data_IF_477519159966
#
_entry.id   IF_477519159966
#
_cell.length_a   1.000
_cell.length_b   1.000
_cell.length_c   1.000
_cell.angle_alpha   90.00
_cell.angle_beta   90.00
_cell.angle_gamma   90.00
#
_symmetry.space_group_name_H-M   'P 1'
#
loop_
_entity.id
_entity.type
_entity.pdbx_description
1 polymer ?
#
# COMPACT_ATOMS: atom_id res chain seq x y z
N UNK A 1 6.30 46.44 8.29
CA UNK A 1 6.94 45.55 8.61
C UNK A 1 7.05 44.92 9.87
N UNK A 2 6.16 43.73 9.93
CA UNK A 2 6.58 43.16 11.30
C UNK A 2 6.54 41.34 10.36
N UNK A 3 8.02 41.26 10.69
CA UNK A 3 8.32 40.42 10.64
C UNK A 3 7.62 39.20 10.89
N UNK A 4 7.08 37.94 9.98
CA UNK A 4 6.49 36.81 10.25
C UNK A 4 7.03 35.70 10.93
N UNK A 5 7.89 35.60 12.07
CA UNK A 5 8.25 34.67 12.67
C UNK A 5 7.48 33.27 13.01
N UNK A 6 7.00 32.49 11.90
CA UNK A 6 6.50 31.30 11.82
C UNK A 6 6.40 30.62 13.02
N UNK A 7 4.87 30.74 13.72
CA UNK A 7 4.93 30.14 15.32
C UNK A 7 5.50 28.68 15.70
N UNK A 8 5.53 28.12 14.60
CA UNK A 8 6.50 26.83 14.29
C UNK A 8 8.34 26.62 15.02
N UNK A 9 8.49 27.64 14.53
CA UNK A 9 9.94 27.98 15.01
C UNK A 9 10.21 28.98 16.66
N UNK A 10 9.10 28.91 17.58
CA UNK A 10 9.29 29.40 18.46
C UNK A 10 9.88 28.19 19.24
N UNK A 11 10.83 28.64 20.04
CA UNK A 11 11.35 27.62 21.40
C UNK A 11 10.24 26.94 22.43
N UNK A 12 9.52 28.09 22.77
CA UNK A 12 8.38 27.61 23.68
C UNK A 12 7.72 26.89 23.46
N UNK A 13 7.41 26.58 21.57
CA UNK A 13 6.41 25.75 21.18
C UNK A 13 6.93 24.78 20.46
N UNK A 14 8.36 24.59 20.87
CA UNK A 14 9.15 23.27 20.43
C UNK A 14 8.80 22.49 21.98
N UNK A 15 9.44 22.78 22.84
CA UNK A 15 9.50 22.67 24.03
C UNK A 15 8.15 22.06 24.62
N UNK A 16 6.98 22.73 24.37
CA UNK A 16 5.97 22.11 24.90
C UNK A 16 5.20 20.56 23.61
N UNK A 17 5.74 20.62 22.30
CA UNK A 17 5.71 19.66 21.52
C UNK A 17 6.52 18.79 22.19
N UNK A 18 8.09 18.75 21.92
CA UNK A 18 8.54 17.42 22.68
C UNK A 18 8.45 16.95 24.64
N UNK A 19 7.79 17.94 25.05
CA UNK A 19 7.01 17.10 26.54
C UNK A 19 5.66 16.46 26.17
N UNK A 20 5.25 16.84 25.09
CA UNK A 20 4.32 15.71 24.99
C UNK A 20 4.69 14.35 24.45
N UNK A 21 5.72 14.64 23.57
CA UNK A 21 6.55 13.39 23.06
C UNK A 21 5.98 13.11 21.54
N UNK A 22 5.07 14.33 20.76
CA UNK A 22 5.48 14.87 19.81
C UNK A 22 6.14 15.14 19.14
N UNK A 23 7.07 15.07 18.09
CA UNK A 23 8.06 15.33 17.78
C UNK A 23 7.64 16.24 15.99
N UNK A 24 7.85 17.86 15.75
CA UNK A 24 7.75 18.30 14.95
C UNK A 24 8.15 17.85 13.67
N UNK A 25 8.09 17.27 12.67
CA UNK A 25 8.34 16.72 11.50
C UNK A 25 7.77 17.75 10.81
N UNK A 26 8.81 18.44 10.14
CA UNK A 26 8.26 19.69 8.94
C UNK A 26 8.25 19.09 7.59
N UNK A 27 9.29 18.14 7.31
CA UNK A 27 9.30 17.19 6.05
C UNK A 27 8.04 16.70 5.94
N UNK A 28 7.58 15.82 6.67
CA UNK A 28 5.93 15.06 6.75
C UNK A 28 4.77 15.83 6.08
N UNK A 29 4.84 17.31 6.66
CA UNK A 29 3.90 17.98 6.55
C UNK A 29 4.11 18.39 4.69
N UNK A 30 5.03 18.21 4.12
CA UNK A 30 5.20 18.54 3.22
C UNK A 30 4.87 17.48 1.87
N UNK A 31 5.69 16.23 2.11
CA UNK A 31 5.29 14.96 2.27
C UNK A 31 3.66 14.80 1.77
N UNK A 32 2.84 15.44 2.76
CA UNK A 32 1.44 14.86 2.68
C UNK A 32 1.12 15.80 2.17
N UNK A 33 1.30 17.19 1.61
CA UNK A 33 0.86 17.93 0.52
C UNK A 33 0.86 17.69 -0.78
N UNK A 34 2.47 17.18 -0.80
CA UNK A 34 2.54 16.35 -2.25
C UNK A 34 1.39 15.29 -2.83
N UNK A 35 1.22 14.50 -1.77
CA UNK A 35 -0.26 13.72 -1.84
C UNK A 35 -1.22 14.21 -2.07
N UNK A 36 -1.46 14.92 -1.54
CA UNK A 36 -2.97 15.57 -1.33
C UNK A 36 -3.27 16.12 -2.62
N UNK A 37 -1.52 16.89 -3.08
CA UNK A 37 -2.10 17.96 -4.63
C UNK A 37 -2.38 17.63 -5.84
N UNK A 38 -2.68 16.13 -6.21
CA UNK A 38 -3.40 15.85 -7.20
C UNK A 38 -5.25 15.83 -6.65
N UNK A 39 -5.68 15.79 -5.88
CA UNK A 39 -6.79 15.75 -4.89
C UNK A 39 -7.41 17.13 -4.97
N UNK A 40 -6.16 17.94 -4.89
CA UNK A 40 -6.35 19.35 -4.60
C UNK A 40 -6.75 20.43 -5.81
N UNK A 41 -5.90 20.01 -7.25
CA UNK A 41 -6.03 20.43 -8.08
C UNK A 41 -7.10 19.95 -8.97
N UNK A 42 -7.82 18.68 -8.58
CA UNK A 42 -8.73 18.27 -9.45
C UNK A 42 -10.45 19.44 -8.59
N UNK A 43 -10.34 20.09 -7.35
CA UNK A 43 -10.95 21.11 -7.24
C UNK A 43 -10.53 22.50 -7.30
N UNK A 44 -9.37 22.72 -8.32
CA UNK A 44 -9.21 23.51 -8.52
C UNK A 44 -8.08 24.33 -8.11
N UNK A 45 -7.76 23.88 -7.22
CA UNK A 45 -6.41 24.24 -6.07
C UNK A 45 -4.85 23.81 -6.55
N UNK A 46 -4.03 24.72 -6.87
CA UNK A 46 -3.24 24.68 -7.07
C UNK A 46 -2.20 24.69 -5.72
N UNK A 47 -1.39 23.73 -5.30
CA UNK A 47 -0.78 23.31 -4.22
C UNK A 47 0.79 24.43 -4.28
N UNK A 48 1.14 24.74 -5.52
CA UNK A 48 2.43 25.20 -5.90
C UNK A 48 1.98 26.96 -5.93
N UNK A 49 0.82 27.24 -5.97
CA UNK A 49 0.47 28.55 -6.31
C UNK A 49 -1.00 28.96 -5.93
N UNK A 50 -1.02 29.37 -4.07
CA UNK A 50 -1.76 29.30 -3.53
C UNK A 50 -2.57 30.99 -3.10
N UNK A 51 -1.97 31.86 -3.96
CA UNK A 51 -2.16 33.05 -3.73
C UNK A 51 -3.26 34.06 -4.12
N UNK A 52 -4.13 33.33 -4.39
CA UNK A 52 -5.25 33.97 -4.94
C UNK A 52 -6.34 32.79 -4.46
N UNK A 53 -6.69 32.08 -3.93
CA UNK A 53 -7.12 31.06 -3.53
C UNK A 53 -7.88 31.41 -1.76
N UNK A 54 -9.42 31.59 -1.50
CA UNK A 54 -10.07 32.18 -0.74
C UNK A 54 -9.77 31.09 0.49
N UNK A 55 -9.17 31.22 1.76
CA UNK A 55 -8.74 30.79 2.55
C UNK A 55 -9.75 29.61 3.25
N UNK A 56 -11.66 29.84 3.44
CA UNK A 56 -12.20 29.06 3.72
C UNK A 56 -12.25 28.11 2.62
N UNK A 57 -12.27 28.54 1.25
CA UNK A 57 -12.16 27.53 0.20
C UNK A 57 -11.03 26.19 0.10
N UNK A 58 -9.72 26.94 0.27
CA UNK A 58 -8.57 26.06 0.81
C UNK A 58 -9.34 24.83 1.80
N UNK A 59 -9.68 25.45 3.14
CA UNK A 59 -9.78 24.47 4.10
C UNK A 59 -10.94 23.17 4.02
N UNK A 60 -11.52 24.04 3.23
CA UNK A 60 -12.83 23.06 2.83
C UNK A 60 -12.54 21.81 1.82
N UNK A 61 -11.27 22.94 0.89
CA UNK A 61 -11.11 21.18 -0.35
C UNK A 61 -9.66 20.54 0.61
N UNK A 62 -8.69 21.17 1.16
CA UNK A 62 -8.21 20.70 1.96
C UNK A 62 -9.08 19.19 3.07
N UNK A 63 -10.11 19.61 3.59
CA UNK A 63 -10.96 18.69 4.33
C UNK A 63 -11.29 17.35 4.03
N UNK A 64 -11.57 17.77 2.40
CA UNK A 64 -12.36 16.86 1.23
C UNK A 64 -11.03 16.01 0.66
N UNK A 65 -9.84 16.85 0.65
CA UNK A 65 -8.73 15.91 0.06
C UNK A 65 -8.38 15.06 1.18
N UNK A 66 -8.27 15.52 2.28
CA UNK A 66 -7.79 14.57 3.32
C UNK A 66 -8.78 13.93 3.28
N UNK A 67 -10.35 13.82 3.67
CA UNK A 67 -11.34 12.95 3.55
C UNK A 67 -10.86 11.66 2.44
N UNK A 68 -10.83 11.99 0.97
CA UNK A 68 -10.45 11.17 -0.05
C UNK A 68 -9.24 10.68 0.07
N UNK A 69 -8.34 10.96 0.34
CA UNK A 69 -7.20 10.39 1.06
C UNK A 69 -7.13 9.54 1.37
N UNK A 70 -7.82 9.75 2.55
CA UNK A 70 -7.57 8.82 3.79
C UNK A 70 -8.71 7.40 3.10
N UNK A 71 -9.55 7.92 2.37
CA UNK A 71 -10.46 6.80 1.75
C UNK A 71 -9.46 5.95 1.06
N UNK A 72 -8.91 6.53 -0.24
CA UNK A 72 -7.94 6.29 -0.83
C UNK A 72 -7.23 4.88 -0.20
N UNK A 73 -6.40 5.66 0.70
CA UNK A 73 -6.06 4.51 1.40
C UNK A 73 -6.52 3.09 2.10
N UNK A 74 -7.40 2.78 2.43
CA UNK A 74 -8.68 2.41 2.85
C UNK A 74 -9.59 1.45 1.84
N UNK A 75 -9.67 2.26 1.03
CA UNK A 75 -10.29 2.01 -0.69
C UNK A 75 -10.35 2.50 -1.74
N UNK A 76 -9.32 1.35 -2.31
CA UNK A 76 -8.67 1.90 -3.71
C UNK A 76 -9.76 2.08 -4.63
N UNK A 77 -9.18 3.01 -5.86
CA UNK A 77 -9.88 3.22 -6.60
C UNK A 77 -9.64 2.57 -8.08
N UNK A 78 -10.18 3.37 -9.29
CA UNK A 78 -9.93 2.52 -10.63
C UNK A 78 -9.01 1.80 -10.38
N UNK A 79 -7.75 1.51 -11.27
CA UNK A 79 -7.21 0.43 -11.62
C UNK A 79 -6.44 -0.31 -10.21
N UNK A 80 -6.24 0.11 -8.92
CA UNK A 80 -5.77 -0.27 -7.93
C UNK A 80 -6.63 -0.90 -7.63
N UNK A 81 -7.89 -0.47 -7.32
CA UNK A 81 -9.29 -1.40 -6.81
C UNK A 81 -9.16 -2.65 -7.69
N UNK A 82 -9.29 -2.73 -8.59
CA UNK A 82 -8.83 -3.71 -10.10
C UNK A 82 -7.78 -4.71 -9.51
N UNK A 83 -6.59 -4.45 -9.52
CA UNK A 83 -5.45 -4.80 -9.02
C UNK A 83 -5.89 -6.03 -7.63
N UNK A 84 -6.49 -4.94 -6.35
CA UNK A 84 -6.57 -5.28 -5.00
C UNK A 84 -7.19 -6.95 -5.29
N UNK A 85 -8.79 -6.44 -6.02
CA UNK A 85 -9.94 -7.62 -6.50
C UNK A 85 -9.01 -8.90 -6.97
N UNK A 86 -7.91 -8.70 -7.97
CA UNK A 86 -7.42 -9.35 -8.63
C UNK A 86 -6.24 -10.48 -7.47
N UNK A 87 -5.66 -9.57 -7.09
CA UNK A 87 -4.70 -10.39 -5.73
C UNK A 87 -5.96 -11.14 -4.56
N UNK A 88 -6.59 -10.81 -4.79
CA UNK A 88 -7.51 -11.33 -3.57
C UNK A 88 -8.34 -12.69 -4.68
N UNK A 89 -8.44 -12.78 -5.51
CA UNK A 89 -8.73 -13.78 -6.19
C UNK A 89 -7.48 -14.80 -6.40
N UNK A 90 -6.39 -14.61 -6.73
CA UNK A 90 -5.28 -15.33 -6.57
C UNK A 90 -4.89 -15.75 -5.65
N UNK A 91 -4.82 -15.16 -4.36
CA UNK A 91 -5.06 -15.93 -2.64
C UNK A 91 -5.69 -16.79 -3.21
N UNK A 92 -7.38 -16.51 -2.97
CA UNK A 92 -8.42 -17.48 -2.83
C UNK A 92 -8.10 -18.87 -3.83
N UNK A 93 -7.57 -18.32 -5.00
CA UNK A 93 -7.48 -19.60 -6.03
C UNK A 93 -6.49 -20.70 -5.24
N UNK A 94 -5.45 -20.06 -5.08
CA UNK A 94 -3.83 -20.84 -4.65
C UNK A 94 -4.62 -21.43 -3.36
N UNK A 95 -5.18 -20.88 -2.28
CA UNK A 95 -5.90 -21.27 -1.01
C UNK A 95 -6.76 -22.83 -1.25
N UNK A 96 -7.92 -22.13 -2.31
CA UNK A 96 -8.93 -23.29 -3.34
C UNK A 96 -8.02 -24.83 -3.81
N UNK A 97 -6.78 -24.33 -4.53
CA UNK A 97 -6.48 -25.47 -4.93
C UNK A 97 -4.77 -25.84 -3.98
N UNK A 98 -5.32 -26.00 -2.92
CA UNK A 98 -4.16 -26.22 -1.50
C UNK A 98 -2.84 -25.74 -1.65
N UNK A 99 -2.56 -24.52 -2.70
CA UNK A 99 -1.44 -24.04 -2.61
C UNK A 99 -1.03 -23.13 -1.58
N UNK A 100 -0.87 -23.18 -0.36
CA UNK A 100 -0.71 -22.85 0.65
C UNK A 100 0.41 -21.99 0.45
N UNK A 101 1.87 -22.67 -0.01
CA UNK A 101 3.26 -21.74 -0.42
C UNK A 101 2.94 -20.37 -1.08
N UNK A 102 2.42 -20.83 -1.82
CA UNK A 102 1.59 -19.70 -2.93
C UNK A 102 0.62 -18.79 -2.35
N UNK A 103 -0.35 -18.85 -1.49
CA UNK A 103 -0.75 -17.81 -0.86
C UNK A 103 0.43 -17.40 0.32
N UNK A 104 0.51 -17.50 0.79
CA UNK A 104 1.42 -17.25 1.97
C UNK A 104 2.63 -16.48 0.67
N UNK A 105 3.60 -16.80 -0.31
CA UNK A 105 4.42 -16.00 -0.58
C UNK A 105 3.72 -14.64 -1.51
N UNK A 106 2.22 -14.50 -2.10
CA UNK A 106 1.35 -13.56 -2.01
C UNK A 106 1.11 -12.49 -1.11
N UNK A 107 0.97 -13.23 -0.23
CA UNK A 107 0.42 -12.35 1.16
C UNK A 107 1.77 -11.88 1.51
N UNK A 108 2.90 -12.20 1.49
CA UNK A 108 4.53 -11.69 2.16
C UNK A 108 4.66 -11.02 0.82
N UNK A 109 3.92 -10.46 -0.05
CA UNK A 109 4.62 -9.55 -1.34
C UNK A 109 4.26 -7.88 -0.95
N UNK A 110 3.16 -8.38 -0.33
CA UNK A 110 2.07 -7.74 0.03
C UNK A 110 2.87 -6.43 1.13
N UNK A 111 3.02 -5.41 1.13
CA UNK A 111 3.92 -4.03 1.82
C UNK A 111 3.28 -3.01 2.41
N UNK A 112 2.94 -2.39 3.44
CA UNK A 112 1.62 -1.43 4.39
C UNK A 112 1.69 -0.40 3.36
N UNK A 113 2.87 -0.31 1.97
CA UNK A 113 2.18 0.86 1.46
C UNK A 113 2.00 -0.29 -0.28
N UNK A 114 1.42 0.62 -1.46
CA UNK A 114 0.99 0.05 -2.23
C UNK A 114 2.90 0.29 -3.72
N UNK A 115 2.85 -0.94 -3.84
CA UNK A 115 4.16 -1.16 -5.41
C UNK A 115 3.69 -1.77 -6.21
N UNK A 116 4.51 -0.73 -7.51
CA UNK A 116 3.54 -1.11 -9.10
C UNK A 116 3.40 -2.27 -9.28
N UNK A 117 2.07 -2.30 -9.79
CA UNK A 117 1.34 -3.76 -9.86
C UNK A 117 0.57 -4.61 -8.52
N UNK A 118 1.28 -3.96 -7.31
CA UNK A 118 0.90 -4.64 -6.06
C UNK A 118 0.23 -3.95 -5.09
N UNK A 119 -1.01 -4.47 -4.38
CA UNK A 119 -1.85 -3.60 -3.64
C UNK A 119 -1.05 -3.18 -2.10
N UNK A 120 -1.11 -2.31 -1.65
CA UNK A 120 -1.18 -2.38 -0.02
C UNK A 120 -1.95 -3.14 0.69
N UNK A 121 -1.65 -3.48 2.25
CA UNK A 121 -1.85 -4.07 2.97
C UNK A 121 -3.20 -3.65 3.41
N UNK A 122 -3.73 -2.20 3.58
CA UNK A 122 -4.70 -1.54 4.08
C UNK A 122 -5.55 -1.86 2.43
N UNK A 123 -5.37 -1.85 1.22
CA UNK A 123 -6.43 -1.95 0.47
C UNK A 123 -6.85 -3.55 0.35
N UNK A 124 -5.87 -4.48 0.47
CA UNK A 124 -6.44 -5.46 0.33
C UNK A 124 -7.50 -5.74 1.44
N UNK A 125 -7.00 -5.28 2.94
CA UNK A 125 -7.90 -5.66 4.29
C UNK A 125 -9.47 -4.73 3.57
N UNK A 126 -8.94 -3.44 3.45
CA UNK A 126 -10.16 -3.10 3.14
C UNK A 126 -11.37 -3.58 2.47
N UNK A 127 -10.76 -4.15 1.20
CA UNK A 127 -11.08 -4.80 0.26
C UNK A 127 -12.11 -5.97 0.24
N UNK A 128 -11.50 -6.83 1.23
CA UNK A 128 -11.51 -8.20 1.82
C UNK A 128 -12.70 -7.85 2.83
N UNK A 129 -12.88 -6.69 3.84
CA UNK A 129 -13.42 -6.90 4.63
C UNK A 129 -14.75 -5.63 4.52
N UNK A 130 -14.82 -5.07 3.43
CA UNK A 130 -16.42 -4.38 2.76
C UNK A 130 -16.82 -5.62 1.92
N UNK A 131 -15.65 -6.65 1.27
CA UNK A 131 -16.70 -7.36 0.61
C UNK A 131 -17.45 -8.90 1.90
N UNK A 132 -16.86 -9.01 2.72
CA UNK A 132 -17.20 -10.14 3.49
C UNK A 132 -18.42 -9.52 4.31
N UNK A 133 -18.33 -7.99 4.42
CA UNK A 133 -19.93 -7.15 5.45
C UNK A 133 -20.80 -7.46 4.51
N UNK A 134 -20.70 -7.54 3.39
CA UNK A 134 -21.58 -7.24 1.55
C UNK A 134 -21.86 -8.90 1.71
N UNK A 135 -21.31 -9.77 1.62
CA UNK A 135 -21.61 -10.92 1.28
C UNK A 135 -22.53 -11.71 2.89
N UNK A 136 -22.33 -11.71 4.05
CA UNK A 136 -23.30 -11.33 5.32
C UNK A 136 -24.03 -10.93 5.41
N UNK A 137 -24.11 -9.52 4.81
CA UNK A 137 -25.51 -8.96 5.28
C UNK A 137 -26.49 -9.59 4.15
N UNK A 138 -26.24 -10.33 2.99
CA UNK A 138 -27.23 -10.47 1.58
C UNK A 138 -27.39 -12.17 1.99
N UNK A 139 -27.21 -12.31 2.98
CA UNK A 139 -27.79 -13.80 3.98
C UNK A 139 -27.39 -15.03 3.36
N UNK A 140 -26.39 -14.97 2.18
CA UNK A 140 -25.37 -16.11 1.26
C UNK A 140 -24.80 -17.20 2.37
N UNK A 141 -24.11 -16.47 3.48
CA UNK A 141 -23.32 -17.12 4.66
C UNK A 141 -24.38 -17.61 6.11
N UNK A 142 -25.49 -17.19 6.28
CA UNK A 142 -26.57 -17.59 6.91
C UNK A 142 -26.87 -18.94 7.44
N UNK A 143 -26.72 -20.16 6.56
CA UNK A 143 -26.64 -21.61 6.09
C UNK A 143 -25.55 -22.36 6.40
N UNK A 144 -24.30 -21.47 6.18
CA UNK A 144 -22.53 -22.32 6.59
C UNK A 144 -22.29 -21.50 7.19
N UNK A 145 -21.49 -22.00 8.35
CA UNK A 145 -20.25 -21.40 9.20
C UNK A 145 -19.16 -21.66 7.62
N UNK A 146 -18.33 -20.46 7.36
CA UNK A 146 -17.50 -20.07 6.91
C UNK A 146 -16.35 -21.17 7.77
N UNK A 147 -16.36 -22.24 8.05
CA UNK A 147 -15.37 -22.94 8.93
C UNK A 147 -14.61 -24.05 7.65
N UNK A 148 -14.65 -23.32 6.11
CA UNK A 148 -13.72 -23.58 5.59
C UNK A 148 -12.50 -24.10 6.25
N UNK A 149 -11.78 -25.54 6.22
CA UNK A 149 -10.45 -25.48 7.34
C UNK A 149 -9.32 -24.70 7.09
N UNK A 150 -9.23 -23.69 8.02
CA UNK A 150 -8.05 -22.89 7.80
C UNK A 150 -7.50 -23.67 8.34
N UNK A 151 -6.74 -24.81 9.00
CA UNK A 151 -6.01 -25.89 9.45
C UNK A 151 -4.79 -25.58 8.84
N UNK A 152 -4.70 -24.87 7.62
CA UNK A 152 -3.36 -24.71 7.14
C UNK A 152 -2.49 -23.05 7.21
N UNK A 153 -3.97 -22.28 7.35
CA UNK A 153 -3.58 -20.94 7.70
C UNK A 153 -2.38 -20.84 9.06
N UNK A 154 -1.60 -19.97 8.78
CA UNK A 154 -0.41 -19.96 10.11
C UNK A 154 -1.26 -19.62 11.06
N UNK A 155 -0.72 -19.55 12.32
CA UNK A 155 -1.24 -19.72 13.81
C UNK A 155 -2.19 -18.30 13.87
N UNK A 156 -1.16 -17.43 13.67
CA UNK A 156 -1.16 -16.18 13.80
C UNK A 156 -2.52 -15.15 12.99
N UNK A 157 -2.45 -16.06 11.74
CA UNK A 157 -3.82 -15.90 10.90
C UNK A 157 -4.98 -16.23 11.56
N UNK A 158 -4.60 -17.56 11.95
CA UNK A 158 -6.04 -18.37 11.96
C UNK A 158 -6.70 -17.73 13.80
N UNK A 159 -6.07 -16.83 14.77
CA UNK A 159 -6.39 -16.58 15.80
C UNK A 159 -7.41 -15.57 15.70
N UNK A 160 -7.44 -14.44 14.43
CA UNK A 160 -7.89 -13.53 13.98
C UNK A 160 -9.31 -14.05 13.51
N UNK A 161 -9.22 -14.82 12.38
CA UNK A 161 -10.27 -15.06 12.28
C UNK A 161 -11.65 -15.27 12.53
N UNK A 162 -11.76 -15.77 13.09
CA UNK A 162 -13.55 -15.86 14.13
C UNK A 162 -13.23 -14.57 14.62
N UNK A 163 -12.52 -13.99 14.96
CA UNK A 163 -13.35 -12.12 14.80
C UNK A 163 -13.40 -11.30 14.16
N UNK A 164 -12.78 -11.63 13.04
CA UNK A 164 -13.04 -11.52 11.64
C UNK A 164 -14.69 -11.54 11.10
N UNK A 165 -14.55 -13.02 11.21
CA UNK A 165 -16.20 -13.49 10.50
C UNK A 165 -17.19 -12.86 11.56
N UNK A 166 -16.94 -13.11 12.91
CA UNK A 166 -17.87 -12.41 13.98
C UNK A 166 -18.35 -10.79 13.43
N UNK A 167 -17.25 -10.16 13.36
CA UNK A 167 -17.38 -8.69 13.15
C UNK A 167 -18.34 -8.67 11.66
N UNK A 168 -17.92 -9.87 10.40
CA UNK A 168 -18.47 -9.39 8.78
C UNK A 168 -20.23 -9.79 9.21
N UNK A 169 -20.45 -10.89 9.85
CA UNK A 169 -21.74 -11.41 10.18
C UNK A 169 -22.70 -10.21 11.26
N UNK A 170 -21.72 -9.08 11.54
CA UNK A 170 -22.63 -7.72 11.89
C UNK A 170 -22.28 -6.95 11.30
N UNK A 171 -22.24 -7.45 9.86
CA UNK A 171 -21.67 -5.92 8.77
C UNK A 171 -20.73 -4.45 9.75
N UNK A 172 -19.76 -5.22 10.20
CA UNK A 172 -19.18 -3.99 10.78
C UNK A 172 -17.85 -4.43 10.64
N UNK A 173 -17.14 -5.67 9.83
CA UNK A 173 -15.77 -6.11 9.93
C UNK A 173 -14.85 -4.62 9.40
N UNK A 174 -14.97 -4.01 8.66
CA UNK A 174 -14.63 -2.40 7.49
C UNK A 174 -14.59 -1.75 8.37
N UNK A 175 -15.65 -1.22 9.53
CA UNK A 175 -15.89 0.01 10.61
C UNK A 175 -14.66 -1.01 11.57
N UNK A 176 -14.23 -1.93 11.41
CA UNK A 176 -13.43 -2.51 13.05
C UNK A 176 -12.05 -2.63 12.61
N UNK A 177 -11.27 -2.34 11.44
CA UNK A 177 -10.42 -2.79 10.72
C UNK A 177 -9.59 -2.17 11.77
N UNK A 178 -9.57 -0.95 12.06
CA UNK A 178 -8.24 0.18 13.13
C UNK A 178 -8.81 -0.19 14.60
N UNK A 179 -9.59 -1.05 14.93
CA UNK A 179 -9.61 -1.99 16.32
C UNK A 179 -9.30 -3.38 16.16
N UNK A 180 -8.92 -4.02 15.27
CA UNK A 180 -8.03 -4.93 14.70
C UNK A 180 -6.83 -4.76 14.49
N UNK A 181 -6.40 -3.90 13.99
CA UNK A 181 -5.12 -3.47 13.73
C UNK A 181 -3.97 -3.05 15.17
N UNK A 182 -4.98 -2.42 15.99
CA UNK A 182 -4.36 -2.27 17.53
C UNK A 182 -3.99 -3.20 18.42
N UNK A 183 -4.40 -4.65 18.26
CA UNK A 183 -4.51 -5.73 18.76
C UNK A 183 -3.62 -6.92 18.10
N UNK A 184 -3.43 -6.72 16.81
CA UNK A 184 -2.88 -7.59 15.64
C UNK A 184 -2.09 -6.83 15.02
N UNK A 185 -0.60 -7.38 14.46
CA UNK A 185 0.18 -7.03 13.41
C UNK A 185 -0.51 -6.86 11.81
N UNK A 186 -0.15 -5.69 11.49
CA UNK A 186 -1.36 -5.69 10.00
C UNK A 186 -1.05 -6.30 9.01
N UNK A 187 0.00 -7.20 8.92
CA UNK A 187 0.41 -8.58 8.33
C UNK A 187 -0.97 -9.95 8.46
N UNK A 188 -0.89 -10.30 9.96
CA UNK A 188 -2.09 -11.38 10.62
C UNK A 188 -3.53 -10.68 10.28
N UNK A 189 -4.07 -9.43 9.90
CA UNK A 189 -5.11 -8.69 9.67
C UNK A 189 -5.25 -8.82 8.01
N UNK A 190 -4.61 -8.66 7.36
CA UNK A 190 -4.59 -8.70 5.93
C UNK A 190 -4.91 -10.26 5.65
N UNK A 191 -3.75 -11.29 6.92
CA UNK A 191 -3.68 -12.84 5.82
C UNK A 191 -5.33 -12.62 6.68
N UNK A 192 -5.66 -12.61 7.92
CA UNK A 192 -7.09 -13.12 8.07
C UNK A 192 -8.47 -12.62 7.51
N UNK A 193 -8.29 -11.36 6.65
CA UNK A 193 -9.26 -10.74 5.77
C UNK A 193 -9.20 -11.89 4.83
N UNK A 194 -8.44 -12.17 3.87
CA UNK A 194 -7.61 -12.79 2.74
C UNK A 194 -7.84 -14.09 2.80
N UNK A 195 -7.75 -15.00 3.88
CA UNK A 195 -8.03 -16.36 4.34
C UNK A 195 -9.70 -16.27 4.22
N UNK A 196 -10.14 -15.56 5.06
CA UNK A 196 -11.99 -15.43 5.21
C UNK A 196 -12.35 -15.09 4.04
N UNK A 197 -11.80 -14.36 2.89
CA UNK A 197 -12.13 -14.34 1.94
C UNK A 197 -12.67 -15.64 1.33
N UNK A 198 -11.28 -16.35 1.11
CA UNK A 198 -11.51 -17.78 0.13
C UNK A 198 -12.46 -18.52 1.10
N UNK A 199 -12.20 -18.56 2.55
CA UNK A 199 -13.19 -19.68 3.31
C UNK A 199 -14.44 -19.06 2.98
N UNK A 200 -15.12 -18.15 2.70
CA UNK A 200 -16.38 -17.53 2.59
C UNK A 200 -17.39 -18.15 1.04
N UNK A 201 -15.90 -17.82 0.20
CA UNK A 201 -16.04 -18.41 -1.43
C UNK A 201 -16.62 -19.77 -1.05
N UNK A 202 -15.48 -20.37 -0.17
CA UNK A 202 -15.64 -21.82 -0.34
C UNK A 202 -16.83 -22.48 0.14
N UNK A 203 -17.20 -21.41 1.51
CA UNK A 203 -18.45 -22.03 1.78
C UNK A 203 -19.74 -21.61 1.23
N UNK A 204 -19.43 -20.92 0.53
CA UNK A 204 -20.49 -20.02 -0.27
C UNK A 204 -20.84 -21.04 -1.94
N UNK A 205 -19.96 -21.88 -2.53
CA UNK A 205 -19.36 -23.18 -3.25
C UNK A 205 -20.56 -24.12 -3.32
N UNK A 206 -19.70 -24.82 -1.90
CA UNK A 206 -20.18 -25.96 -0.70
C UNK A 206 -22.28 -25.56 -0.64
N UNK A 207 -22.50 -24.61 -0.22
CA UNK A 207 -23.93 -24.33 -0.13
C UNK A 207 -24.66 -24.48 -1.35
N UNK A 208 -23.92 -24.09 -2.29
CA UNK A 208 -25.10 -23.98 -3.74
C UNK A 208 -24.68 -24.95 -4.62
N UNK A 209 -23.62 -26.20 -3.92
CA UNK A 209 -23.14 -27.26 -4.86
C UNK A 209 -22.42 -27.19 -5.82
N UNK A 210 -21.47 -25.82 -6.29
CA UNK A 210 -21.03 -25.16 -7.60
C UNK A 210 -19.84 -25.09 -7.65
N UNK A 211 -18.90 -24.66 -8.30
CA UNK A 211 -17.48 -25.17 -8.32
C UNK A 211 -17.00 -23.37 -7.85
N UNK A 212 -15.97 -23.83 -7.36
CA UNK A 212 -15.27 -22.18 -6.29
C UNK A 212 -14.88 -21.20 -7.02
N UNK A 213 -14.57 -21.71 -8.29
CA UNK A 213 -14.34 -20.61 -9.44
C UNK A 213 -15.91 -19.78 -9.97
N UNK A 214 -16.82 -20.56 -9.91
CA UNK A 214 -18.03 -19.74 -10.93
C UNK A 214 -18.35 -18.84 -9.69
N UNK A 215 -18.70 -19.59 -8.54
CA UNK A 215 -18.60 -18.64 -7.22
C UNK A 215 -17.54 -17.30 -7.17
N UNK A 216 -16.41 -18.15 -7.12
CA UNK A 216 -15.24 -16.73 -6.87
C UNK A 216 -15.77 -16.00 -8.08
N UNK A 217 -16.47 -16.06 -9.30
CA UNK A 217 -16.36 -15.13 -10.35
C UNK A 217 -17.34 -14.14 -10.12
N UNK A 218 -18.28 -15.09 -9.51
CA UNK A 218 -20.15 -14.10 -9.15
C UNK A 218 -19.83 -13.25 -8.07
N UNK A 219 -18.89 -13.29 -7.18
CA UNK A 219 -18.37 -12.58 -5.60
C UNK A 219 -17.28 -11.56 -5.88
N UNK A 220 -16.22 -12.06 -6.62
CA UNK A 220 -15.15 -11.20 -7.15
C UNK A 220 -14.86 -11.55 -8.22
N UNK A 221 -15.34 -10.48 -9.20
CA UNK A 221 -15.58 -11.00 -10.57
C UNK A 221 -14.02 -10.48 -10.84
N UNK A 222 -13.87 -10.87 -11.78
CA UNK A 222 -11.72 -10.22 -12.70
C UNK A 222 -11.95 -9.21 -13.14
N UNK A 223 -11.19 -8.08 -12.53
CA UNK A 223 -11.55 -7.00 -13.22
C UNK A 223 -10.01 -6.46 -14.15
N UNK A 224 -10.64 -5.61 -15.30
CA UNK A 224 -9.47 -5.23 -16.37
C UNK A 224 -8.76 -4.46 -15.42
N UNK A 225 -7.63 -4.43 -15.57
CA UNK A 225 -6.73 -3.38 -15.18
C UNK A 225 -5.93 -2.85 -16.15
N UNK A 226 -5.87 -1.49 -16.23
CA UNK A 226 -5.16 -0.51 -17.81
C UNK A 226 -4.06 -0.82 -17.42
N UNK A 227 -3.42 -1.49 -19.25
CA UNK A 227 -2.16 -1.31 -18.65
C UNK A 227 -0.75 -0.33 -18.55
N UNK A 228 -0.28 -0.04 -17.56
CA UNK A 228 0.57 0.80 -17.41
C UNK A 228 1.03 1.64 -18.21
N UNK A 229 1.28 3.16 -18.08
CA UNK A 229 1.38 3.84 -18.88
C UNK A 229 2.94 3.19 -19.00
N UNK A 230 3.83 2.92 -19.45
CA UNK A 230 5.48 2.64 -19.41
C UNK A 230 6.16 3.68 -18.78
N UNK A 231 6.55 2.94 -18.15
CA UNK A 231 7.52 3.56 -16.86
C UNK A 231 8.74 4.32 -17.86
N UNK A 232 8.51 5.63 -17.55
CA UNK A 232 9.29 6.82 -18.32
C UNK A 232 11.05 6.15 -17.99
N UNK A 233 11.69 6.09 -19.12
CA UNK A 233 13.07 5.01 -19.28
C UNK A 233 13.32 6.07 -18.07
N UNK A 234 14.02 5.54 -17.00
CA UNK A 234 15.13 5.68 -16.25
C UNK A 234 16.22 6.93 -16.78
N UNK A 235 16.41 7.77 -16.47
CA UNK A 235 17.19 8.80 -16.82
C UNK A 235 18.87 7.71 -17.40
N UNK A 236 19.48 7.50 -17.93
CA UNK A 236 20.35 7.18 -18.12
C UNK A 236 21.49 8.02 -16.88
N UNK A 237 22.26 6.90 -16.05
CA UNK A 237 22.99 7.69 -14.96
C UNK A 237 23.72 8.23 -16.01
N UNK A 238 23.69 9.63 -15.66
CA UNK A 238 25.04 10.57 -15.82
C UNK A 238 26.78 9.97 -15.71
N UNK A 239 27.39 9.21 -16.83
CA UNK A 239 28.88 9.61 -17.01
C UNK A 239 29.60 10.43 -15.91
N UNK A 240 30.03 9.53 -14.72
CA UNK A 240 30.94 10.43 -13.61
C UNK A 240 32.27 10.77 -14.73
N UNK A 241 32.72 12.07 -14.65
CA UNK A 241 33.63 12.59 -15.76
C UNK A 241 34.88 11.77 -15.12
N UNK A 242 35.45 10.79 -15.77
CA UNK A 242 36.99 10.38 -15.62
C UNK A 242 38.19 10.86 -15.20
N UNK A 243 38.45 10.49 -13.91
CA UNK A 243 39.39 11.01 -13.11
C UNK A 243 41.01 10.92 -13.95
N UNK A 244 41.53 12.63 -14.21
CA UNK A 244 42.48 12.69 -14.88
C UNK A 244 43.63 11.53 -14.25
N UNK A 245 44.97 10.49 -15.10
CA UNK A 245 45.84 10.10 -14.48
C UNK A 245 46.56 11.15 -14.47
N UNK A 246 47.76 10.91 -13.48
CA UNK A 246 48.48 11.96 -13.59
C UNK A 246 49.89 11.56 -14.19
N UNK A 247 50.69 12.26 -14.62
CA UNK A 247 51.93 11.56 -15.77
C UNK A 247 52.84 11.41 -14.85
N UNK A 248 53.09 10.17 -15.10
CA UNK A 248 54.71 9.45 -14.90
C UNK A 248 55.70 10.10 -15.07
N UNK A 249 56.96 10.10 -13.95
CA UNK A 249 58.20 10.93 -13.81
C UNK A 249 59.21 10.31 -14.57
N UNK A 250 59.52 10.84 -15.56
CA UNK A 250 60.52 10.48 -16.87
C UNK A 250 62.13 10.52 -16.53
N UNK A 251 62.31 9.00 -16.77
CA UNK A 251 63.72 9.86 -15.77
C UNK A 251 64.81 9.30 -17.32
N UNK A 252 66.15 10.05 -17.28
CA UNK A 252 66.47 10.45 -19.02
C UNK A 252 67.52 9.41 -19.16
N UNK A 253 67.27 9.23 -20.50
CA UNK A 253 68.24 8.21 -21.58
C UNK A 253 69.74 9.24 -21.84
N UNK A 254 70.68 8.35 -21.36
CA UNK A 254 71.66 8.62 -21.97
C UNK A 254 72.43 7.59 -23.01
N UNK A 255 73.11 8.33 -24.02
CA UNK A 255 73.39 7.89 -25.42
C UNK A 255 74.29 6.31 -25.91
N UNK A 256 73.91 5.52 -26.16
CA UNK A 256 74.83 4.59 -27.05
C UNK A 256 75.84 5.03 -27.66
N UNK A 257 77.35 4.14 -27.65
CA UNK A 257 78.16 4.66 -28.92
C UNK A 257 79.34 3.01 -28.08
N UNK A 258 79.22 2.75 -29.37
CA UNK A 258 79.98 1.94 -30.01
C UNK A 258 81.70 1.04 -29.34
N UNK A 259 81.60 -0.24 -29.30
CA UNK A 259 83.06 -1.03 -29.94
C UNK A 259 84.83 -0.34 -30.08
N UNK A 260 85.91 -0.79 -29.21
CA UNK A 260 86.57 -1.38 -30.25
C UNK A 260 87.92 -1.85 -29.45
N UNK A 261 88.23 -3.21 -30.16
CA UNK A 261 89.52 -3.85 -29.51
C UNK A 261 89.23 -4.50 -28.33
N UNK A 262 89.61 -5.74 -28.32
CA UNK A 262 91.01 -7.10 -29.71
C UNK A 262 89.82 -7.63 -30.65
#
# INVERSE_FOLDING_TARGET
MTDSTSRSHDPDFQDMLAQSGVQHMPEQGDELMQQLAPLLSADGIDVDNLGDVDQSQLETAMARAIERHNLELMTPVSDERARTINTLRDISQALDAQQHDKAVEILGNIGPEAAEGIPSAGHVTGVAMESLDAWYANGALQAGSARVSQREAPRSVRSITPDVEALARKGRAYRSIGSLLRRNPESAVVGASAYMVAAAVAAMAEHRQASFDDVLNELLPAQKVADAPAAKPAAEPAEEPAAKKAPAKEAPAEQPKAAAKA
#
